data_IF_911855961676
#
_entry.id   IF_911855961676
#
_cell.length_a   1.000
_cell.length_b   1.000
_cell.length_c   1.000
_cell.angle_alpha   90.00
_cell.angle_beta   90.00
_cell.angle_gamma   90.00
#
_symmetry.space_group_name_H-M   'P 1'
#
loop_
_entity.id
_entity.type
_entity.pdbx_description
1 polymer ?
#
# COMPACT_ATOMS: atom_id res chain seq x y z
N UNK A 1 -47.05 3.11 49.71
CA UNK A 1 -46.93 4.29 48.44
C UNK A 1 -45.27 4.65 48.37
N UNK A 2 -44.47 4.07 49.76
CA UNK A 2 -43.43 4.73 49.37
C UNK A 2 -41.95 4.29 48.41
N UNK A 3 -42.65 3.20 48.68
CA UNK A 3 -41.93 1.88 48.06
C UNK A 3 -41.62 1.75 46.20
N UNK A 4 -42.57 2.68 45.38
CA UNK A 4 -43.04 3.09 43.64
C UNK A 4 -42.30 4.16 43.54
N UNK A 5 -42.42 5.11 44.58
CA UNK A 5 -41.59 5.93 44.35
C UNK A 5 -40.26 6.34 44.33
N UNK A 6 -39.51 5.50 45.27
CA UNK A 6 -37.90 4.98 45.29
C UNK A 6 -37.72 4.22 44.13
N UNK A 7 -38.51 3.56 43.45
CA UNK A 7 -37.91 2.78 42.35
C UNK A 7 -38.14 3.21 41.47
N UNK A 8 -39.52 4.42 40.99
CA UNK A 8 -39.13 5.38 39.90
C UNK A 8 -37.97 6.34 39.99
N UNK A 9 -37.44 6.96 41.39
CA UNK A 9 -35.99 7.63 41.31
C UNK A 9 -34.71 7.04 40.44
N UNK A 10 -34.83 5.58 41.38
CA UNK A 10 -33.98 4.91 41.18
C UNK A 10 -33.82 4.56 39.27
N UNK A 11 -35.05 4.57 38.51
CA UNK A 11 -34.89 4.58 37.53
C UNK A 11 -34.16 5.24 36.50
N UNK A 12 -35.35 6.63 36.95
CA UNK A 12 -34.86 8.29 36.59
C UNK A 12 -33.14 8.27 36.25
N UNK A 13 -32.83 8.18 37.56
CA UNK A 13 -31.24 8.15 37.74
C UNK A 13 -30.26 7.39 36.85
N UNK A 14 -30.72 6.25 36.82
CA UNK A 14 -30.13 5.22 36.04
C UNK A 14 -30.61 5.61 34.29
N UNK A 15 -31.58 5.87 34.13
CA UNK A 15 -31.55 6.49 32.78
C UNK A 15 -30.75 7.66 32.14
N UNK A 16 -30.80 8.63 33.27
CA UNK A 16 -30.65 9.93 33.10
C UNK A 16 -28.44 10.06 33.04
N UNK A 17 -28.07 9.16 33.62
CA UNK A 17 -26.71 8.56 34.05
C UNK A 17 -26.47 7.98 32.58
N UNK A 18 -26.91 6.95 31.87
CA UNK A 18 -27.23 6.40 30.61
C UNK A 18 -26.79 6.71 29.58
N UNK A 19 -28.06 7.91 29.28
CA UNK A 19 -28.29 9.61 28.59
C UNK A 19 -26.60 10.08 28.60
N UNK A 20 -26.03 10.41 30.03
CA UNK A 20 -25.27 11.38 29.75
C UNK A 20 -24.06 10.60 29.79
N UNK A 21 -23.92 9.68 29.92
CA UNK A 21 -22.62 8.82 29.57
C UNK A 21 -22.41 8.44 27.69
N UNK A 22 -23.37 8.12 26.96
CA UNK A 22 -23.98 8.02 26.04
C UNK A 22 -23.41 9.72 25.41
N UNK A 23 -24.33 10.64 25.84
CA UNK A 23 -23.82 11.65 24.88
C UNK A 23 -22.28 12.30 25.44
N UNK A 24 -21.54 11.79 25.97
CA UNK A 24 -20.23 12.36 26.60
C UNK A 24 -19.78 11.38 25.93
N UNK A 25 -19.67 10.23 25.43
CA UNK A 25 -18.61 9.24 24.87
C UNK A 25 -18.83 9.45 23.22
N UNK A 26 -20.19 9.80 22.89
CA UNK A 26 -20.36 10.80 21.44
C UNK A 26 -19.79 11.63 21.30
N UNK A 27 -19.98 12.60 22.19
CA UNK A 27 -18.94 13.55 22.34
C UNK A 27 -17.74 13.50 21.32
N UNK A 28 -17.16 12.30 22.02
CA UNK A 28 -15.38 12.05 22.57
C UNK A 28 -15.33 11.52 21.27
N UNK A 29 -16.16 10.52 20.64
CA UNK A 29 -15.57 10.13 19.34
C UNK A 29 -15.87 11.16 18.24
N UNK A 30 -16.62 12.08 18.78
CA UNK A 30 -16.66 13.19 17.17
C UNK A 30 -16.52 14.39 17.18
N UNK A 31 -16.13 15.28 18.05
CA UNK A 31 -15.14 16.16 18.29
C UNK A 31 -13.82 15.64 17.39
N UNK A 32 -13.43 17.44 17.08
CA UNK A 32 -11.81 17.41 16.39
C UNK A 32 -10.90 16.93 17.22
N UNK A 33 -9.36 16.25 16.51
CA UNK A 33 -8.31 16.06 17.35
C UNK A 33 -8.43 16.57 18.52
N UNK A 34 -8.75 16.14 19.50
CA UNK A 34 -8.03 16.88 20.79
C UNK A 34 -7.19 15.84 21.94
N UNK A 35 -6.66 16.63 23.04
CA UNK A 35 -6.07 16.11 23.96
C UNK A 35 -6.59 14.93 24.46
N UNK A 36 -7.61 15.20 25.18
CA UNK A 36 -8.41 14.11 25.74
C UNK A 36 -9.13 12.91 24.23
N UNK A 37 -9.15 13.25 23.55
CA UNK A 37 -9.82 12.08 22.46
C UNK A 37 -8.56 10.58 22.42
N UNK A 38 -7.02 11.75 22.10
CA UNK A 38 -5.61 11.28 21.72
C UNK A 38 -5.35 10.25 22.89
N UNK A 39 -5.39 11.19 24.65
CA UNK A 39 -5.45 10.48 25.38
C UNK A 39 -6.58 8.58 25.90
N UNK A 40 -7.14 8.64 24.91
CA UNK A 40 -8.53 7.37 24.52
C UNK A 40 -8.04 6.82 23.52
N UNK A 41 -7.25 7.42 22.77
CA UNK A 41 -7.45 6.49 21.18
C UNK A 41 -7.70 5.06 21.17
N UNK A 42 -7.86 4.15 22.45
CA UNK A 42 -8.17 3.05 21.82
C UNK A 42 -9.56 3.14 21.77
N UNK A 43 -10.41 3.65 23.07
CA UNK A 43 -11.78 4.17 22.69
C UNK A 43 -12.06 4.27 21.28
N UNK A 44 -11.40 4.95 21.07
CA UNK A 44 -11.92 6.19 19.71
C UNK A 44 -11.87 5.60 18.72
N UNK A 45 -10.42 4.85 18.63
CA UNK A 45 -10.01 3.64 17.49
C UNK A 45 -10.98 2.80 16.89
N UNK A 46 -11.53 2.04 18.43
CA UNK A 46 -12.57 1.26 18.27
C UNK A 46 -14.59 1.35 17.57
N UNK A 47 -14.11 2.99 18.04
CA UNK A 47 -15.49 3.37 17.60
C UNK A 47 -15.43 3.74 16.09
N UNK A 48 -14.48 4.32 15.69
CA UNK A 48 -13.99 4.78 14.43
C UNK A 48 -14.78 4.10 12.84
N UNK A 49 -15.07 2.49 12.69
CA UNK A 49 -15.64 2.07 12.14
C UNK A 49 -17.04 2.51 12.08
N UNK A 50 -17.99 2.95 13.23
CA UNK A 50 -19.22 3.26 13.32
C UNK A 50 -19.47 4.35 12.79
N UNK A 51 -18.17 4.90 13.00
CA UNK A 51 -18.82 6.73 12.95
C UNK A 51 -17.98 7.16 11.80
N UNK A 52 -17.34 6.50 11.04
CA UNK A 52 -16.74 6.63 9.94
C UNK A 52 -17.56 7.04 8.80
N UNK A 53 -18.17 7.97 8.08
CA UNK A 53 -18.54 8.48 6.75
C UNK A 53 -17.96 8.53 5.75
N UNK A 54 -17.64 7.89 4.79
CA UNK A 54 -17.18 7.93 3.64
C UNK A 54 -18.07 8.86 2.76
N UNK A 55 -18.09 9.76 2.91
CA UNK A 55 -18.93 10.80 1.95
C UNK A 55 -18.67 10.69 0.17
N UNK A 56 -17.53 9.82 0.06
CA UNK A 56 -16.87 10.57 -1.34
C UNK A 56 -17.12 10.01 -2.63
N UNK A 57 -18.55 8.93 -2.01
CA UNK A 57 -19.01 8.45 -3.12
C UNK A 57 -19.99 9.23 -4.10
N UNK A 58 -20.21 10.73 -3.48
CA UNK A 58 -20.80 11.73 -4.45
C UNK A 58 -20.15 12.49 -4.89
N UNK A 59 -18.87 12.71 -4.28
CA UNK A 59 -17.81 13.95 -4.92
C UNK A 59 -17.62 14.16 -5.96
N UNK A 60 -17.58 15.29 -6.66
CA UNK A 60 -17.44 15.18 -8.26
C UNK A 60 -16.12 14.66 -8.80
N UNK A 61 -14.98 14.18 -8.30
CA UNK A 61 -13.82 13.58 -8.39
C UNK A 61 -13.82 12.31 -7.71
N UNK A 62 -14.99 11.65 -7.90
CA UNK A 62 -14.47 10.03 -7.58
C UNK A 62 -13.31 9.24 -8.20
N UNK A 63 -12.61 8.82 -7.45
CA UNK A 63 -11.04 7.99 -8.11
C UNK A 63 -12.03 6.72 -9.63
N UNK A 64 -11.69 7.48 -10.58
CA UNK A 64 -12.01 5.88 -11.64
C UNK A 64 -11.17 5.65 -12.14
N UNK A 65 -10.08 5.39 -11.32
CA UNK A 65 -9.21 4.40 -11.62
C UNK A 65 -8.60 3.33 -10.51
N UNK A 66 -8.30 1.80 -11.70
CA UNK A 66 -7.65 0.79 -10.01
C UNK A 66 -6.05 0.85 -10.75
N UNK A 67 -5.63 1.00 -9.64
CA UNK A 67 -4.29 1.43 -9.73
C UNK A 67 -3.43 -0.04 -9.50
N UNK A 68 -2.82 -0.97 -10.30
CA UNK A 68 -2.13 -2.29 -9.66
C UNK A 68 -0.75 -2.16 -9.66
N UNK A 69 -0.12 -2.91 -8.65
CA UNK A 69 1.28 -2.74 -8.56
C UNK A 69 1.80 -3.84 -9.63
N UNK A 70 2.60 -3.72 -10.81
CA UNK A 70 3.50 -4.70 -11.60
C UNK A 70 4.94 -4.48 -11.41
N UNK A 71 5.50 -6.04 -11.33
CA UNK A 71 6.35 -6.02 -11.19
C UNK A 71 7.27 -6.79 -12.67
N UNK A 72 8.64 -6.30 -12.34
CA UNK A 72 9.74 -7.02 -13.55
C UNK A 72 11.10 -7.56 -12.94
N UNK A 73 11.38 -8.72 -12.49
CA UNK A 73 12.68 -9.15 -12.44
C UNK A 73 14.03 -9.37 -13.07
N UNK A 74 15.53 -9.65 -13.00
CA UNK A 74 16.56 -9.57 -13.51
C UNK A 74 16.93 -10.24 -12.67
N UNK A 75 17.69 -11.63 -13.76
CA UNK A 75 18.75 -12.60 -12.85
C UNK A 75 19.66 -12.94 -13.78
N UNK A 76 20.56 -13.85 -13.32
CA UNK A 76 21.54 -14.52 -14.48
C UNK A 76 20.41 -15.81 -15.21
N UNK A 77 21.07 -16.03 -16.23
CA UNK A 77 20.97 -17.64 -16.58
C UNK A 77 22.03 -18.36 -16.52
N UNK A 78 22.18 -20.03 -17.04
CA UNK A 78 22.53 -20.71 -16.78
C UNK A 78 24.31 -20.39 -17.78
N UNK A 79 24.37 -19.68 -18.32
CA UNK A 79 25.45 -18.83 -18.86
C UNK A 79 26.00 -17.18 -18.23
N UNK A 80 25.23 -17.34 -17.31
CA UNK A 80 25.91 -15.92 -16.94
C UNK A 80 25.20 -14.54 -17.11
N UNK A 81 24.46 -14.89 -18.04
CA UNK A 81 23.67 -13.53 -18.59
C UNK A 81 22.87 -12.86 -17.91
N UNK A 82 22.51 -11.57 -18.26
CA UNK A 82 20.89 -11.15 -17.34
C UNK A 82 19.94 -11.09 -18.38
N UNK A 83 19.21 -12.06 -18.08
CA UNK A 83 18.01 -12.53 -18.72
C UNK A 83 16.55 -11.58 -17.71
N UNK A 84 15.58 -10.93 -18.45
CA UNK A 84 14.35 -9.98 -18.14
C UNK A 84 13.47 -10.68 -17.89
N UNK A 85 12.67 -11.24 -17.16
CA UNK A 85 11.29 -11.64 -16.72
C UNK A 85 10.20 -10.80 -17.46
N UNK A 86 9.21 -11.70 -17.73
CA UNK A 86 8.26 -10.89 -18.14
C UNK A 86 7.02 -9.55 -16.84
N UNK A 87 6.55 -9.10 -17.05
CA UNK A 87 6.00 -8.24 -16.03
C UNK A 87 4.45 -8.73 -15.46
N UNK A 88 4.76 -9.21 -14.16
CA UNK A 88 3.65 -9.70 -13.52
C UNK A 88 3.06 -8.45 -12.64
N UNK A 89 1.81 -8.90 -12.66
CA UNK A 89 0.49 -8.05 -11.96
C UNK A 89 0.34 -8.67 -10.27
N UNK A 90 1.31 -8.11 -8.97
CA UNK A 90 1.42 -8.54 -7.96
C UNK A 90 0.06 -8.13 -7.42
N UNK A 91 -0.36 -6.96 -7.43
CA UNK A 91 -2.24 -6.77 -7.37
C UNK A 91 -3.43 -7.86 -7.52
N UNK A 92 -2.94 -7.93 -8.89
CA UNK A 92 -3.88 -9.21 -9.41
C UNK A 92 -4.16 -10.81 -8.83
N UNK A 93 -2.54 -10.58 -8.79
CA UNK A 93 -1.98 -12.53 -7.52
C UNK A 93 -2.92 -11.80 -5.98
N UNK A 94 -2.90 -11.00 -5.25
CA UNK A 94 -2.93 -10.78 -4.37
C UNK A 94 -5.03 -10.71 -4.16
N UNK A 95 -5.43 -9.92 -5.04
CA UNK A 95 -7.15 -9.69 -4.96
C UNK A 95 -7.72 -11.30 -5.43
N UNK A 96 -7.18 -12.21 -6.37
CA UNK A 96 -6.89 -13.60 -6.84
C UNK A 96 -7.72 -13.93 -4.99
N UNK A 97 -6.84 -14.00 -4.07
CA UNK A 97 -6.85 -14.44 -2.87
C UNK A 97 -8.07 -13.94 -2.15
N UNK A 98 -8.83 -13.04 -2.15
CA UNK A 98 -10.10 -12.70 -1.78
C UNK A 98 -11.27 -13.26 -2.06
N UNK A 99 -11.63 -13.55 -3.40
CA UNK A 99 -12.25 -13.74 -4.18
C UNK A 99 -13.58 -14.95 -3.58
N UNK A 100 -13.89 -15.44 -3.17
CA UNK A 100 -14.75 -16.39 -2.87
C UNK A 100 -14.37 -17.41 -1.28
N UNK A 101 -13.31 -16.04 -0.76
CA UNK A 101 -12.63 -16.70 0.52
C UNK A 101 -13.42 -16.41 1.61
N UNK A 102 -14.00 -17.08 2.89
CA UNK A 102 -14.60 -16.79 4.06
C UNK A 102 -13.45 -16.37 5.18
N UNK A 103 -12.20 -16.77 4.94
CA UNK A 103 -10.87 -16.35 5.58
C UNK A 103 -9.69 -15.62 4.19
N UNK A 104 -9.67 -14.72 4.18
CA UNK A 104 -8.71 -13.99 3.36
C UNK A 104 -6.94 -14.52 3.70
N UNK A 105 -6.72 -14.42 2.79
CA UNK A 105 -5.35 -14.66 3.24
C UNK A 105 -4.80 -12.99 3.90
N UNK A 106 -4.05 -13.09 4.95
CA UNK A 106 -3.15 -11.71 5.42
C UNK A 106 -2.46 -11.04 4.42
N UNK A 107 -2.03 -11.77 3.45
CA UNK A 107 -1.20 -11.00 2.15
C UNK A 107 -2.44 -10.53 0.93
N UNK A 108 -3.36 -10.68 1.50
CA UNK A 108 -4.56 -10.01 0.24
C UNK A 108 -4.28 -8.51 0.09
N UNK A 109 -3.94 -7.27 0.26
CA UNK A 109 -3.44 -5.94 -0.03
C UNK A 109 -2.24 -5.45 0.27
N UNK A 110 -1.23 -6.39 0.21
CA UNK A 110 0.15 -5.96 0.66
C UNK A 110 0.38 -5.06 -0.24
N UNK A 111 0.49 -5.18 -1.49
CA UNK A 111 0.56 -4.80 -2.78
C UNK A 111 0.04 -3.39 -3.13
N UNK A 112 -1.47 -3.83 -2.62
CA UNK A 112 -2.26 -2.14 -3.06
C UNK A 112 -1.79 -1.28 -1.85
N UNK A 113 -1.65 -1.76 -0.26
CA UNK A 113 -0.96 -0.92 0.59
C UNK A 113 0.18 -0.27 0.58
N UNK A 114 0.52 -1.04 -0.04
CA UNK A 114 2.60 -0.64 -0.23
C UNK A 114 2.31 0.14 -1.16
N UNK A 115 1.92 0.16 -2.69
CA UNK A 115 1.28 0.92 -3.63
C UNK A 115 1.09 2.45 -3.31
N UNK A 116 -0.22 2.46 -2.39
CA UNK A 116 -0.82 3.55 -1.96
C UNK A 116 0.24 4.30 -1.11
N UNK A 117 0.99 3.43 -0.16
CA UNK A 117 1.68 4.26 0.70
C UNK A 117 3.22 5.28 0.16
N UNK A 118 3.41 4.59 -1.09
CA UNK A 118 4.65 4.69 -1.95
C UNK A 118 3.80 6.11 -2.53
N UNK A 119 2.86 5.64 -3.50
CA UNK A 119 2.65 6.84 -3.92
C UNK A 119 2.26 8.25 -3.49
N UNK A 120 1.50 8.35 -2.30
CA UNK A 120 1.28 9.34 -1.24
C UNK A 120 2.88 10.20 -1.30
N UNK A 121 4.02 9.46 -0.81
CA UNK A 121 4.94 9.89 -0.70
C UNK A 121 5.74 10.57 -1.76
N UNK A 122 5.79 9.50 -3.10
CA UNK A 122 6.07 9.64 -3.85
C UNK A 122 5.91 11.16 -4.61
N UNK A 123 4.32 11.40 -4.53
CA UNK A 123 3.86 12.93 -4.74
C UNK A 123 3.51 13.68 -4.03
N UNK A 124 4.51 13.67 -2.70
CA UNK A 124 5.18 15.11 -1.70
C UNK A 124 6.23 15.93 -2.56
N UNK A 125 7.18 14.59 -3.59
CA UNK A 125 8.36 15.41 -4.20
C UNK A 125 8.14 16.14 -5.17
N UNK A 126 8.96 17.15 -5.20
CA UNK A 126 9.04 17.90 -6.46
C UNK A 126 9.24 17.45 -8.05
N UNK A 127 8.94 17.97 -8.96
CA UNK A 127 8.93 17.52 -10.00
C UNK A 127 10.56 16.95 -11.10
N UNK A 128 11.39 17.56 -10.45
CA UNK A 128 12.43 17.32 -10.82
C UNK A 128 13.33 15.97 -9.63
N UNK A 129 12.85 16.20 -8.50
CA UNK A 129 13.05 14.85 -7.90
C UNK A 129 12.51 13.48 -7.93
N UNK A 130 11.28 13.91 -8.39
CA UNK A 130 10.41 12.65 -8.99
C UNK A 130 11.00 11.95 -10.68
N UNK A 131 11.06 12.92 -11.09
CA UNK A 131 12.28 11.81 -12.15
C UNK A 131 13.33 11.39 -11.87
N UNK A 132 14.26 12.05 -11.20
CA UNK A 132 15.43 11.16 -10.29
C UNK A 132 14.80 10.13 -9.71
N UNK A 133 13.98 10.01 -8.72
CA UNK A 133 13.26 9.05 -8.10
C UNK A 133 12.92 7.28 -9.44
N UNK A 134 12.23 8.04 -10.28
CA UNK A 134 11.69 6.62 -11.62
C UNK A 134 12.60 6.18 -11.74
N UNK A 135 14.26 7.41 -11.63
CA UNK A 135 15.69 6.48 -12.67
C UNK A 135 15.98 5.23 -11.80
N UNK A 136 17.47 4.73 -11.97
CA UNK A 136 17.67 3.44 -11.67
C UNK A 136 18.23 3.62 -10.56
N UNK A 137 18.51 3.52 -9.35
CA UNK A 137 19.50 3.44 -8.21
C UNK A 137 20.51 2.66 -8.15
N UNK A 138 20.84 1.46 -9.16
CA UNK A 138 22.18 0.96 -9.36
C UNK A 138 22.92 1.54 -9.77
N UNK A 139 24.01 1.45 -9.52
CA UNK A 139 25.49 2.34 -10.14
C UNK A 139 26.61 1.16 -10.40
N UNK A 140 27.02 1.48 -11.56
CA UNK A 140 28.21 0.30 -12.37
C UNK A 140 29.44 0.64 -10.72
N UNK A 141 29.70 -0.18 -10.50
CA UNK A 141 31.27 -0.39 -9.94
C UNK A 141 32.57 -1.48 -10.55
N UNK A 142 33.68 -1.23 -10.00
CA UNK A 142 35.03 -1.87 -10.96
C UNK A 142 34.18 -3.50 -10.53
N UNK A 143 34.19 -3.82 -10.16
CA UNK A 143 33.27 -5.25 -10.39
C UNK A 143 32.12 -5.84 -10.13
N UNK A 144 31.49 -4.62 -11.08
CA UNK A 144 29.98 -4.81 -11.81
C UNK A 144 29.08 -3.57 -10.93
N UNK A 145 27.77 -4.07 -10.81
CA UNK A 145 26.43 -3.52 -10.50
C UNK A 145 26.38 -3.53 -8.92
N UNK A 146 26.40 -2.02 -8.44
CA UNK A 146 25.56 -2.25 -7.09
C UNK A 146 24.66 -1.22 -6.74
N UNK A 147 23.95 -1.49 -5.63
CA UNK A 147 23.14 -0.61 -5.10
C UNK A 147 23.16 0.79 -4.61
N UNK A 148 23.05 2.38 -4.84
CA UNK A 148 23.45 3.39 -5.24
C UNK A 148 23.23 3.83 -3.22
N UNK A 149 23.96 3.82 -2.58
CA UNK A 149 24.08 4.13 -0.77
C UNK A 149 23.14 4.87 -1.05
N UNK A 150 22.06 4.90 0.27
CA UNK A 150 21.04 5.55 0.38
C UNK A 150 21.54 6.97 1.16
N UNK A 151 22.97 7.34 1.43
CA UNK A 151 23.34 8.49 2.26
C UNK A 151 23.58 9.43 0.28
N UNK A 152 24.17 8.85 -0.26
CA UNK A 152 24.29 10.11 -1.49
C UNK A 152 22.42 10.04 -2.37
N UNK A 153 21.83 9.05 -2.31
CA UNK A 153 20.43 9.57 -2.60
C UNK A 153 19.71 10.29 -2.13
N UNK A 154 20.44 10.36 -0.28
CA UNK A 154 19.45 11.55 0.13
C UNK A 154 20.35 12.84 -0.26
N UNK A 155 21.12 12.82 -0.59
CA UNK A 155 22.51 13.97 -0.66
C UNK A 155 21.76 14.73 -2.40
N UNK A 156 21.95 13.53 -3.50
CA UNK A 156 21.51 14.10 -4.39
C UNK A 156 20.13 14.63 -5.10
N UNK A 157 18.84 13.89 -3.72
CA UNK A 157 17.58 14.41 -3.91
C UNK A 157 17.20 15.52 -3.01
N UNK A 158 18.05 15.64 -2.32
CA UNK A 158 18.08 16.95 -1.19
C UNK A 158 18.98 17.94 -1.59
N UNK A 159 19.68 17.62 -2.48
CA UNK A 159 20.22 19.25 -3.28
C UNK A 159 19.41 19.76 -4.07
N UNK A 160 18.32 18.73 -5.18
CA UNK A 160 16.99 19.27 -6.18
C UNK A 160 16.11 19.85 -5.53
N UNK A 161 15.40 19.83 -4.37
CA UNK A 161 14.91 20.14 -3.66
C UNK A 161 14.57 20.09 -2.29
N UNK A 162 13.63 20.87 -1.99
CA UNK A 162 14.21 21.96 -0.54
C UNK A 162 13.19 20.59 1.13
N UNK A 163 12.47 19.24 0.59
CA UNK A 163 12.30 18.96 1.46
C UNK A 163 13.10 17.39 1.55
N UNK A 164 14.23 17.78 2.42
CA UNK A 164 14.96 16.41 2.95
C UNK A 164 13.88 15.27 4.13
N UNK A 165 13.03 16.10 4.97
CA UNK A 165 12.45 15.01 5.37
C UNK A 165 11.63 13.87 4.33
N UNK A 166 10.78 14.56 3.38
CA UNK A 166 9.93 13.64 2.47
C UNK A 166 10.89 12.60 1.15
N UNK A 167 12.02 13.39 1.27
CA UNK A 167 12.60 12.29 0.41
C UNK A 167 13.22 10.84 1.31
N UNK A 168 13.86 11.36 2.34
CA UNK A 168 14.03 10.22 3.58
C UNK A 168 12.88 9.34 3.77
N UNK A 169 11.52 9.73 3.88
CA UNK A 169 10.21 9.31 3.97
C UNK A 169 9.84 8.25 2.80
N UNK A 170 10.17 8.47 1.46
CA UNK A 170 9.73 8.16 0.59
C UNK A 170 10.85 6.47 -0.04
N UNK A 171 12.63 7.10 0.81
CA UNK A 171 13.60 6.40 0.15
C UNK A 171 13.26 4.85 0.91
N UNK A 172 12.86 5.15 2.27
CA UNK A 172 12.01 4.29 3.45
C UNK A 172 11.34 3.46 2.72
N UNK A 173 10.60 3.56 1.90
CA UNK A 173 9.31 2.95 1.28
C UNK A 173 9.86 2.23 -0.28
N UNK A 174 10.91 3.09 -0.24
CA UNK A 174 11.34 2.27 -1.71
C UNK A 174 11.98 1.12 -1.56
N UNK A 175 12.85 1.16 -0.55
CA UNK A 175 13.73 0.26 0.36
C UNK A 175 12.89 -0.95 0.52
N UNK A 176 11.54 -0.97 1.39
CA UNK A 176 10.49 -1.91 1.56
C UNK A 176 9.93 -2.21 0.40
N UNK A 177 9.56 -1.62 -0.73
CA UNK A 177 8.98 -1.91 -2.36
C UNK A 177 9.12 -3.11 -2.66
N UNK A 178 11.03 -2.78 -2.74
CA UNK A 178 12.17 -3.17 -3.68
C UNK A 178 12.27 -4.65 -2.54
N UNK A 179 12.11 -4.56 -1.07
CA UNK A 179 12.03 -5.95 -0.46
C UNK A 179 11.10 -7.10 -0.88
N UNK A 180 9.84 -6.20 -0.55
CA UNK A 180 8.41 -6.71 -1.11
C UNK A 180 8.97 -7.38 -2.67
N UNK A 181 8.97 -6.61 -4.06
CA UNK A 181 9.20 -6.68 -4.99
C UNK A 181 10.41 -8.17 -5.07
N UNK A 182 11.01 -8.04 -4.53
CA UNK A 182 12.32 -9.24 -4.29
C UNK A 182 11.70 -10.12 -4.13
N UNK A 183 10.90 -10.33 -2.59
CA UNK A 183 10.35 -11.38 -2.61
C UNK A 183 9.35 -12.39 -3.07
N UNK A 184 8.47 -11.35 -3.85
CA UNK A 184 7.28 -11.27 -4.79
C UNK A 184 7.71 -12.52 -5.65
N UNK A 185 9.01 -11.67 -6.76
CA UNK A 185 9.73 -12.23 -7.75
C UNK A 185 10.08 -13.45 -7.70
N UNK A 186 11.22 -13.21 -6.32
CA UNK A 186 11.75 -14.16 -6.38
C UNK A 186 10.48 -15.83 -5.74
N UNK A 187 9.67 -15.72 -6.01
CA UNK A 187 8.79 -16.77 -5.37
C UNK A 187 7.88 -16.76 -6.86
N UNK A 188 7.54 -15.87 -7.68
CA UNK A 188 7.18 -16.10 -8.63
C UNK A 188 7.93 -16.93 -9.40
N UNK A 189 9.06 -16.86 -10.17
CA UNK A 189 9.99 -17.60 -10.71
C UNK A 189 10.99 -18.32 -10.56
N UNK A 190 10.84 -18.19 -9.03
CA UNK A 190 11.98 -19.43 -8.40
C UNK A 190 13.34 -19.43 -9.00
N UNK A 191 13.41 -18.05 -9.18
CA UNK A 191 15.22 -17.56 -9.38
C UNK A 191 15.75 -16.66 -8.80
N UNK A 192 16.87 -16.93 -8.46
CA UNK A 192 18.30 -15.94 -7.89
C UNK A 192 17.78 -14.61 -8.58
N UNK A 193 16.90 -13.66 -7.74
CA UNK A 193 16.83 -12.27 -8.45
C UNK A 193 17.75 -11.40 -7.99
N UNK A 194 18.47 -10.51 -9.35
CA UNK A 194 19.56 -10.16 -8.78
C UNK A 194 18.93 -8.53 -8.93
N UNK A 195 17.93 -8.64 -9.85
CA UNK A 195 17.34 -6.76 -9.93
C UNK A 195 15.54 -6.95 -10.13
N UNK A 196 15.04 -5.67 -9.38
CA UNK A 196 13.19 -5.81 -9.65
C UNK A 196 13.34 -4.30 -9.71
N UNK A 197 12.30 -4.21 -10.55
CA UNK A 197 11.91 -3.05 -10.91
C UNK A 197 10.34 -3.10 -10.81
N UNK A 198 9.52 -1.85 -10.77
CA UNK A 198 8.04 -2.28 -10.94
C UNK A 198 7.40 -0.67 -11.78
N UNK A 199 6.48 -1.05 -11.95
CA UNK A 199 5.29 0.24 -12.43
C UNK A 199 4.06 -0.10 -11.54
N UNK A 200 3.68 1.04 -12.12
CA UNK A 200 2.19 1.69 -11.55
C UNK A 200 1.13 1.69 -12.60
N UNK A 201 0.20 1.10 -12.96
CA UNK A 201 -0.58 0.58 -13.72
C UNK A 201 -2.25 1.15 -14.04
N UNK A 202 -2.51 2.40 -14.41
CA UNK A 202 -3.70 2.49 -13.91
C UNK A 202 -4.69 2.39 -15.11
N UNK A 203 -5.27 2.00 -14.56
CA UNK A 203 -6.78 1.38 -15.29
C UNK A 203 -7.84 2.15 -15.29
N UNK A 204 -8.54 2.67 -16.08
CA UNK A 204 -9.72 3.28 -15.61
C UNK A 204 -10.95 2.31 -16.59
N UNK A 205 -11.94 1.99 -15.71
CA UNK A 205 -13.21 1.22 -16.26
C UNK A 205 -13.66 2.05 -17.50
N UNK A 206 -14.10 1.19 -18.35
CA UNK A 206 -15.44 1.78 -18.97
C UNK A 206 -16.45 2.71 -18.62
N UNK A 207 -16.61 3.53 -18.94
CA UNK A 207 -18.40 4.67 -18.32
C UNK A 207 -19.23 3.83 -18.39
N UNK A 208 -20.15 4.48 -17.80
CA UNK A 208 -21.26 3.22 -17.30
C UNK A 208 -21.89 3.20 -18.32
N UNK A 209 -22.75 3.48 -19.60
CA UNK A 209 -23.06 3.52 -20.59
C UNK A 209 -22.21 2.50 -21.55
N UNK A 210 -20.83 1.91 -21.05
CA UNK A 210 -19.97 0.94 -22.01
C UNK A 210 -19.45 0.08 -21.10
N UNK A 211 -20.15 -0.16 -19.68
CA UNK A 211 -19.78 -0.59 -18.93
C UNK A 211 -19.59 -2.70 -19.27
N UNK A 212 -20.32 -2.90 -20.20
CA UNK A 212 -20.12 -3.86 -20.61
C UNK A 212 -19.47 -4.93 -22.07
N UNK A 213 -18.92 -3.62 -22.23
CA UNK A 213 -18.09 -3.61 -23.83
C UNK A 213 -16.85 -4.39 -23.38
N UNK A 214 -16.95 -5.18 -24.02
CA UNK A 214 -15.19 -5.88 -23.70
C UNK A 214 -14.09 -5.38 -24.10
N UNK A 215 -14.01 -3.90 -25.32
CA UNK A 215 -12.86 -3.14 -25.57
C UNK A 215 -12.72 -1.99 -24.78
N UNK A 216 -11.76 -1.75 -24.35
CA UNK A 216 -11.45 -0.70 -23.34
C UNK A 216 -11.32 0.35 -23.95
N UNK A 217 -12.30 1.84 -23.31
CA UNK A 217 -12.53 3.21 -23.32
C UNK A 217 -11.44 3.70 -23.37
N UNK A 218 -10.21 3.32 -22.63
CA UNK A 218 -9.41 4.57 -22.31
C UNK A 218 -8.16 3.49 -21.94
N UNK A 219 -7.20 3.93 -22.43
CA UNK A 219 -5.45 3.65 -22.26
C UNK A 219 -5.16 3.88 -21.14
N UNK A 220 -4.44 2.72 -20.24
CA UNK A 220 -3.75 2.59 -19.04
C UNK A 220 -2.70 3.64 -19.09
N UNK A 221 -2.97 4.29 -17.49
CA UNK A 221 -1.07 5.09 -17.54
C UNK A 221 -0.56 4.48 -16.59
N UNK A 222 1.01 4.54 -17.36
CA UNK A 222 1.89 3.77 -16.57
C UNK A 222 3.18 4.39 -15.95
N UNK A 223 2.97 4.74 -15.00
CA UNK A 223 4.39 4.87 -14.12
C UNK A 223 5.04 4.11 -13.62
N UNK A 224 6.33 4.25 -14.49
CA UNK A 224 7.73 3.16 -14.24
C UNK A 224 8.47 3.93 -13.30
N UNK A 225 9.10 2.55 -12.88
CA UNK A 225 9.98 3.32 -12.24
C UNK A 225 11.23 2.44 -12.59
N UNK A 226 12.70 2.78 -12.15
CA UNK A 226 13.76 2.37 -12.82
C UNK A 226 14.46 1.11 -11.59
N UNK A 227 15.40 0.41 -12.13
CA UNK A 227 15.75 -0.79 -11.66
C UNK A 227 16.55 -0.52 -9.99
N UNK A 228 16.42 -1.39 -8.78
CA UNK A 228 16.63 -1.40 -7.82
C UNK A 228 17.78 -2.65 -8.12
N UNK A 229 18.84 -2.94 -6.84
CA UNK A 229 19.27 -4.32 -6.89
C UNK A 229 18.70 -5.17 -5.48
N UNK A 230 18.74 -6.07 -5.98
CA UNK A 230 18.31 -7.39 -4.75
C UNK A 230 19.64 -7.27 -3.79
N UNK A 231 20.04 -6.77 -2.72
CA UNK A 231 20.86 -6.56 -2.14
C UNK A 231 20.58 -7.02 -0.74
N UNK A 232 20.10 -7.52 -0.44
CA UNK A 232 19.39 -8.46 0.68
C UNK A 232 19.48 -9.49 0.94
N UNK A 233 19.66 -10.06 2.21
CA UNK A 233 19.40 -12.02 2.27
C UNK A 233 17.99 -12.60 2.62
N UNK A 234 17.50 -13.09 1.41
CA UNK A 234 16.13 -13.71 1.58
C UNK A 234 15.93 -14.80 2.88
N UNK A 235 15.03 -14.00 3.71
CA UNK A 235 14.34 -14.79 4.94
C UNK A 235 13.72 -15.92 4.01
N UNK A 236 14.25 -17.14 4.10
CA UNK A 236 13.46 -18.26 3.98
C UNK A 236 11.92 -18.79 4.64
N UNK A 237 11.86 -18.52 5.58
CA UNK A 237 10.37 -18.60 6.46
C UNK A 237 9.40 -16.61 5.95
N UNK A 238 9.75 -15.95 5.23
CA UNK A 238 9.12 -15.35 4.62
C UNK A 238 9.06 -15.43 3.06
N UNK A 239 9.87 -15.86 2.55
CA UNK A 239 9.89 -16.42 0.89
C UNK A 239 8.81 -17.89 0.86
N UNK A 240 8.54 -18.25 2.07
CA UNK A 240 7.40 -19.29 1.86
C UNK A 240 6.21 -19.00 1.85
N UNK A 241 6.05 -18.16 2.46
CA UNK A 241 4.59 -17.55 2.93
C UNK A 241 4.23 -16.46 1.34
N UNK A 242 5.25 -16.27 0.49
CA UNK A 242 5.00 -15.69 -0.72
C UNK A 242 4.35 -16.97 -2.13
N UNK A 243 5.56 -17.97 -1.41
CA UNK A 243 5.41 -19.04 -2.62
C UNK A 243 3.95 -19.81 -2.18
N UNK A 244 3.62 -19.70 -1.15
CA UNK A 244 2.32 -20.33 -0.61
C UNK A 244 1.24 -19.63 -2.12
N UNK A 245 1.12 -17.92 -1.25
CA UNK A 245 0.29 -17.24 -2.08
C UNK A 245 0.39 -17.22 -3.58
N UNK A 246 1.70 -17.51 -4.27
CA UNK A 246 1.92 -17.52 -5.88
C UNK A 246 1.59 -19.15 -6.33
N UNK A 247 1.76 -20.29 -5.71
CA UNK A 247 1.24 -21.63 -5.75
C UNK A 247 -0.38 -21.58 -6.05
N UNK A 248 -0.93 -20.82 -4.81
CA UNK A 248 -2.62 -21.02 -5.31
C UNK A 248 -2.91 -19.72 -5.96
N UNK A 249 -2.38 -18.78 -6.18
CA UNK A 249 -3.16 -17.29 -6.67
C UNK A 249 -2.55 -17.17 -7.80
N UNK A 250 -1.58 -17.53 -7.95
CA UNK A 250 -0.26 -16.96 -9.33
C UNK A 250 -0.56 -17.67 -10.56
N UNK A 251 -1.48 -18.40 -11.11
CA UNK A 251 -2.29 -18.83 -12.07
C UNK A 251 -2.53 -17.94 -13.49
N UNK A 252 -1.61 -18.74 -14.36
CA UNK A 252 -1.65 -17.63 -15.64
C UNK A 252 -2.72 -16.56 -16.41
N UNK A 253 -2.21 -15.44 -16.53
CA UNK A 253 -2.85 -14.42 -17.48
C UNK A 253 -2.39 -14.91 -18.78
#
# INVERSE_FOLDING_TARGET
>A
MTQRTRGRTVATTVALASITAYVLVTLLIVLPPNPVASALSPVTRAASPFFSQKWDIFAPDIAKTNPQLRVQAQWRDESGALVKSAWVNATAVEFRSVVGSPVPSRIQKLSWNALGAYLERFRKLEEDQQAVVRDTFIERTDDGFRAKPSEDLVLDLAFIGDSRADVINLLRYDYMLKEYATYFATATFGKDVERVRWEIVRERPNDFDRRFDSTAQYDPTILRFGWRQADDVIRPDVLATFDDVVARYGGEQ
#
